data_IF_235721091840
#
_entry.id   IF_235721091840
#
_cell.length_a   1.000
_cell.length_b   1.000
_cell.length_c   1.000
_cell.angle_alpha   90.00
_cell.angle_beta   90.00
_cell.angle_gamma   90.00
#
_symmetry.space_group_name_H-M   'P 1'
#
loop_
_entity.id
_entity.type
_entity.pdbx_description
1 polymer ?
#
# COMPACT_ATOMS: atom_id res chain seq x y z
N UNK A 1 -13.05 -7.05 -4.81
CA UNK A 1 -12.32 -7.06 -4.87
C UNK A 1 -11.82 -7.23 -4.87
N UNK A 2 -12.02 -7.39 -4.60
CA UNK A 2 -11.36 -7.32 -4.78
C UNK A 2 -10.40 -7.02 -5.24
N UNK A 3 -10.74 -7.22 -6.24
CA UNK A 3 -9.52 -7.38 -6.52
C UNK A 3 -9.14 -6.75 -6.57
N UNK A 4 -9.15 -6.89 -6.85
CA UNK A 4 -8.79 -6.36 -7.12
C UNK A 4 -7.41 -6.48 -6.54
N UNK A 5 -7.55 -6.42 -5.89
CA UNK A 5 -6.75 -6.50 -5.61
C UNK A 5 -6.06 -7.44 -5.97
N UNK A 6 -6.74 -7.31 -5.14
CA UNK A 6 -6.05 -8.05 -5.60
C UNK A 6 -5.98 -8.29 -6.59
N UNK A 7 -6.02 -8.41 -6.86
CA UNK A 7 -5.81 -8.75 -7.34
C UNK A 7 -4.68 -8.33 -7.91
N UNK A 8 -4.43 -7.98 -7.80
CA UNK A 8 -3.12 -7.97 -7.47
C UNK A 8 -2.68 -8.53 -7.13
N UNK A 9 -2.51 -8.85 -6.77
CA UNK A 9 -2.21 -9.54 -5.83
C UNK A 9 -2.75 -10.36 -6.09
N UNK A 10 -3.22 -10.32 -6.06
CA UNK A 10 -3.45 -11.02 -6.10
C UNK A 10 -2.45 -11.22 -6.89
N UNK A 11 -3.39 -10.94 -6.78
CA UNK A 11 -2.55 -11.11 -7.46
C UNK A 11 -1.91 -11.25 -8.01
N UNK A 12 -1.48 -11.10 -7.51
CA UNK A 12 -0.51 -11.11 -7.20
C UNK A 12 -0.30 -12.44 -7.34
N UNK A 13 -0.97 -12.38 -7.36
CA UNK A 13 -0.05 -12.64 -6.78
C UNK A 13 -0.20 -13.33 -6.53
N UNK A 14 -1.23 -13.74 -6.91
CA UNK A 14 -0.90 -14.08 -6.37
C UNK A 14 -1.03 -15.39 -6.84
N UNK A 15 -0.70 -15.27 -6.42
CA UNK A 15 -0.38 -15.97 -6.56
C UNK A 15 -0.09 -16.51 -6.97
N UNK A 16 -0.01 -17.13 -7.08
CA UNK A 16 0.61 -18.29 -7.93
C UNK A 16 1.99 -18.06 -8.73
N UNK A 17 2.13 -17.38 -8.76
CA UNK A 17 3.02 -16.93 -9.44
C UNK A 17 4.21 -17.74 -8.90
N UNK A 18 4.54 -16.90 -7.59
CA UNK A 18 5.76 -16.62 -6.91
C UNK A 18 5.72 -17.92 -6.25
N UNK A 19 5.25 -19.10 -6.43
CA UNK A 19 5.16 -20.06 -5.81
C UNK A 19 6.15 -20.68 -5.88
N UNK A 20 6.86 -20.81 -7.52
CA UNK A 20 7.96 -21.50 -7.83
C UNK A 20 8.91 -20.79 -7.62
N UNK A 21 9.46 -19.64 -7.28
CA UNK A 21 10.44 -18.81 -6.92
C UNK A 21 10.96 -19.04 -5.70
N UNK A 22 10.83 -19.52 -4.80
CA UNK A 22 11.43 -19.47 -3.33
C UNK A 22 12.54 -19.15 -3.45
N UNK A 23 13.22 -19.55 -4.10
CA UNK A 23 14.50 -19.45 -4.30
C UNK A 23 15.07 -17.68 -4.31
N UNK A 24 14.21 -17.64 -5.53
CA UNK A 24 14.26 -15.91 -5.43
C UNK A 24 14.19 -14.73 -4.47
N UNK A 25 13.34 -15.38 -3.44
CA UNK A 25 12.99 -14.56 -2.70
C UNK A 25 13.87 -15.39 -1.56
N UNK A 26 13.98 -14.11 -0.87
CA UNK A 26 14.97 -13.67 0.39
C UNK A 26 14.67 -15.18 1.60
N UNK A 27 16.20 -14.80 2.47
CA UNK A 27 15.76 -16.14 3.48
C UNK A 27 14.30 -15.80 4.20
N UNK A 28 14.52 -16.88 5.02
CA UNK A 28 14.03 -17.02 6.00
C UNK A 28 13.33 -15.39 7.06
N UNK A 29 14.82 -15.43 7.28
CA UNK A 29 14.83 -14.01 8.32
C UNK A 29 14.55 -12.91 7.60
N UNK A 30 14.61 -12.87 5.96
CA UNK A 30 14.29 -11.47 5.02
C UNK A 30 12.46 -11.63 5.28
N UNK A 31 11.90 -12.34 5.25
CA UNK A 31 10.64 -12.51 5.02
C UNK A 31 10.07 -12.39 6.39
N UNK A 32 10.34 -12.59 7.46
CA UNK A 32 10.14 -12.21 8.68
C UNK A 32 10.36 -10.65 8.91
N UNK A 33 11.51 -9.86 8.02
CA UNK A 33 11.32 -8.40 8.14
C UNK A 33 10.67 -8.00 7.62
N UNK A 34 10.04 -8.53 6.26
CA UNK A 34 9.25 -8.12 5.18
C UNK A 34 8.15 -8.08 5.68
N UNK A 35 7.54 -9.06 6.95
CA UNK A 35 5.92 -9.36 7.76
C UNK A 35 5.83 -8.14 8.63
N UNK A 36 7.48 -7.73 8.86
CA UNK A 36 6.98 -6.91 10.41
C UNK A 36 7.19 -5.46 9.76
N UNK A 37 7.33 -5.15 8.69
CA UNK A 37 7.81 -4.32 7.67
C UNK A 37 5.78 -3.48 7.28
N UNK A 38 5.35 -4.58 6.69
CA UNK A 38 3.75 -5.26 6.15
C UNK A 38 2.89 -4.34 7.52
N UNK A 39 3.26 -5.26 8.86
CA UNK A 39 2.61 -5.40 9.06
C UNK A 39 2.58 -3.99 10.04
N UNK A 40 3.39 -2.91 10.30
CA UNK A 40 3.95 -1.91 10.85
C UNK A 40 2.88 -0.67 9.40
N UNK A 41 3.31 -1.34 8.21
CA UNK A 41 2.37 0.27 7.54
C UNK A 41 0.71 -0.51 7.07
N UNK A 42 0.49 -1.50 7.83
CA UNK A 42 -1.46 -1.65 7.62
C UNK A 42 -1.68 -1.17 8.97
N UNK A 43 -0.77 -1.32 10.23
CA UNK A 43 -1.20 -0.67 11.24
C UNK A 43 -1.22 1.03 11.43
N UNK A 44 -0.28 1.38 10.36
CA UNK A 44 -0.38 2.88 10.06
C UNK A 44 -0.96 3.66 9.04
N UNK A 45 -1.69 2.81 8.26
CA UNK A 45 -2.26 3.29 7.14
C UNK A 45 -0.80 3.89 5.96
N UNK A 46 0.14 2.83 6.21
CA UNK A 46 1.29 3.80 5.04
C UNK A 46 1.86 5.31 5.60
N UNK A 47 1.34 5.20 6.48
CA UNK A 47 1.90 6.84 7.43
C UNK A 47 2.66 7.18 7.84
N UNK A 48 3.49 5.91 7.98
CA UNK A 48 4.53 5.81 9.03
C UNK A 48 5.90 6.29 8.39
N UNK A 49 6.58 7.39 8.87
CA UNK A 49 7.87 7.66 8.34
C UNK A 49 9.08 6.60 8.31
N UNK A 50 10.15 6.71 7.03
CA UNK A 50 11.14 5.74 6.82
C UNK A 50 11.90 5.98 8.52
N UNK A 51 12.51 6.83 8.96
CA UNK A 51 12.97 7.16 9.87
C UNK A 51 12.71 6.27 11.20
N UNK A 52 11.15 6.27 11.01
CA UNK A 52 10.65 5.44 12.44
C UNK A 52 10.77 4.13 11.88
N UNK A 53 10.48 3.62 10.66
CA UNK A 53 10.76 2.28 10.19
C UNK A 53 12.27 1.65 10.41
N UNK A 54 13.03 2.28 10.30
CA UNK A 54 14.78 2.66 10.68
C UNK A 54 14.88 2.10 11.81
N UNK A 55 13.78 3.12 12.88
CA UNK A 55 14.11 3.17 14.79
C UNK A 55 13.31 1.84 14.94
N UNK A 56 12.10 1.64 14.54
CA UNK A 56 11.54 0.17 14.93
C UNK A 56 12.02 -0.96 14.93
N UNK A 57 12.52 -0.87 13.78
CA UNK A 57 13.21 -2.10 12.92
C UNK A 57 14.65 -2.47 13.43
N UNK A 58 15.30 -1.70 13.88
CA UNK A 58 16.40 -1.29 13.97
C UNK A 58 17.52 -2.17 12.58
N UNK A 59 17.11 -1.92 11.68
CA UNK A 59 17.96 -1.88 10.14
C UNK A 59 18.10 -0.68 9.77
N UNK A 60 19.31 -0.51 8.62
CA UNK A 60 18.85 0.68 7.63
C UNK A 60 18.14 0.62 6.64
N UNK A 61 17.44 2.10 6.11
CA UNK A 61 16.58 2.24 5.53
C UNK A 61 17.12 1.68 4.08
N UNK A 62 18.22 1.29 3.95
CA UNK A 62 18.57 0.77 2.08
C UNK A 62 17.96 -0.76 1.94
N UNK A 63 18.65 -1.35 3.33
CA UNK A 63 18.20 -2.74 3.63
C UNK A 63 16.88 -2.70 3.87
N UNK A 64 16.02 -2.10 4.08
CA UNK A 64 14.70 -2.57 4.16
C UNK A 64 14.14 -2.10 2.70
N UNK A 65 14.44 -1.41 2.08
CA UNK A 65 13.83 -0.85 0.67
C UNK A 65 14.31 -1.89 -0.01
N UNK A 66 15.48 -2.50 0.21
CA UNK A 66 16.16 -3.63 -0.51
C UNK A 66 14.39 -5.05 -0.51
N UNK A 67 14.59 -4.91 0.78
CA UNK A 67 13.63 -6.21 0.99
C UNK A 67 12.09 -5.95 0.52
N UNK A 68 11.64 -5.21 0.28
CA UNK A 68 10.27 -4.55 0.14
C UNK A 68 10.44 -4.32 -1.74
N UNK A 69 11.41 -4.43 -2.45
CA UNK A 69 11.79 -4.46 -3.77
C UNK A 69 12.09 -5.93 -4.35
N UNK A 70 12.50 -6.95 -3.46
CA UNK A 70 12.69 -8.11 -3.65
C UNK A 70 11.07 -8.83 -3.42
N UNK A 71 10.45 -8.42 -2.57
CA UNK A 71 8.72 -8.87 -2.65
C UNK A 71 7.87 -8.54 -2.99
N UNK A 72 7.91 -7.40 -3.37
CA UNK A 72 6.78 -6.54 -4.33
C UNK A 72 7.13 -5.89 -5.94
N UNK A 73 8.57 -5.56 -5.88
CA UNK A 73 8.70 -5.18 -6.87
C UNK A 73 8.93 -3.72 -6.87
N UNK A 74 8.39 -3.40 -5.35
CA UNK A 74 8.02 -1.53 -5.64
C UNK A 74 9.40 -1.14 -4.42
N UNK A 75 9.63 0.31 -4.61
CA UNK A 75 10.43 0.68 -3.54
C UNK A 75 9.15 0.68 -2.31
N UNK A 76 9.94 1.22 -0.84
CA UNK A 76 9.16 1.04 0.02
C UNK A 76 8.43 2.33 -0.03
N UNK A 77 8.39 3.92 -0.46
CA UNK A 77 7.81 4.64 -0.23
C UNK A 77 6.28 4.45 -1.24
N UNK A 78 6.86 3.44 -2.29
CA UNK A 78 5.57 3.23 -3.09
C UNK A 78 4.96 2.40 -2.71
N UNK A 79 5.60 0.96 -2.15
CA UNK A 79 4.55 0.12 -0.79
C UNK A 79 4.04 0.93 -0.09
N UNK A 80 4.18 1.65 0.62
CA UNK A 80 3.53 2.73 1.90
C UNK A 80 2.17 3.32 1.19
N UNK A 81 2.52 4.30 0.04
CA UNK A 81 1.63 4.53 -0.53
C UNK A 81 0.39 3.88 -1.02
N UNK A 82 0.54 2.42 -1.08
CA UNK A 82 -0.11 1.74 -1.50
C UNK A 82 -1.48 1.09 -0.28
N UNK A 83 -0.92 1.38 0.99
CA UNK A 83 -1.68 0.91 2.04
C UNK A 83 -2.26 2.53 2.47
N UNK A 84 -1.76 3.59 2.03
CA UNK A 84 -2.92 4.65 2.25
C UNK A 84 -3.63 5.21 1.28
N UNK A 85 -3.44 4.09 0.39
CA UNK A 85 -4.47 4.63 -0.87
C UNK A 85 -5.61 3.77 -0.38
N UNK A 86 -5.41 2.54 -0.33
CA UNK A 86 -6.23 1.55 0.40
C UNK A 86 -7.31 2.04 1.07
N UNK A 87 -6.72 2.99 2.14
CA UNK A 87 -6.72 3.40 3.55
C UNK A 87 -8.06 4.72 2.48
N UNK A 88 -7.50 5.64 1.97
CA UNK A 88 -8.60 6.34 1.53
C UNK A 88 -9.97 6.20 0.53
N UNK A 89 -9.77 4.43 -0.22
CA UNK A 89 -11.26 3.54 -1.13
C UNK A 89 -12.01 3.30 0.46
N UNK A 90 -11.40 3.09 1.63
CA UNK A 90 -12.06 2.81 2.87
C UNK A 90 -13.26 3.70 3.40
N UNK A 91 -12.72 4.64 3.35
CA UNK A 91 -12.90 6.47 3.90
C UNK A 91 -13.83 6.50 2.75
N UNK A 92 -13.55 6.47 1.55
CA UNK A 92 -14.30 7.37 0.41
C UNK A 92 -15.89 6.00 0.25
N UNK A 93 -15.96 4.89 0.16
CA UNK A 93 -16.85 3.67 0.66
C UNK A 93 -17.56 4.06 1.83
N UNK A 94 -17.18 4.48 3.26
CA UNK A 94 -17.81 3.80 4.37
C UNK A 94 -18.03 5.26 5.13
N UNK A 95 -17.42 6.27 4.49
CA UNK A 95 -18.12 7.40 5.42
C UNK A 95 -18.48 9.08 4.26
N UNK A 96 -19.10 9.75 4.82
CA UNK A 96 -19.40 11.36 3.94
C UNK A 96 -18.58 12.50 3.90
N UNK A 97 -17.27 11.71 4.49
CA UNK A 97 -16.21 13.34 4.16
C UNK A 97 -15.56 13.59 3.11
N UNK A 98 -15.79 14.72 2.22
CA UNK A 98 -15.13 14.99 1.36
C UNK A 98 -14.24 14.58 0.89
N UNK A 99 -13.82 14.65 -0.47
CA UNK A 99 -12.77 13.45 -0.90
C UNK A 99 -11.20 14.89 -0.21
N UNK A 100 -11.55 16.18 -0.66
CA UNK A 100 -10.58 16.90 -0.13
C UNK A 100 -10.56 16.52 1.05
N UNK A 101 -11.06 16.35 1.93
CA UNK A 101 -11.04 16.44 3.55
C UNK A 101 -10.12 15.17 4.11
N UNK A 102 -10.66 13.91 2.76
CA UNK A 102 -9.52 12.34 3.20
C UNK A 102 -8.60 12.81 2.76
N UNK A 103 -8.52 13.30 1.56
CA UNK A 103 -6.85 13.76 1.21
C UNK A 103 -6.08 14.31 2.23
N UNK A 104 -6.60 15.07 3.03
CA UNK A 104 -5.84 16.02 3.88
C UNK A 104 -5.28 15.77 5.11
N UNK A 105 -6.80 13.92 5.53
CA UNK A 105 -6.61 13.50 7.20
C UNK A 105 -5.71 12.22 6.64
N UNK A 106 -5.38 12.26 5.43
CA UNK A 106 -4.25 10.80 4.85
C UNK A 106 -2.85 11.25 4.58
N UNK A 107 -2.84 13.05 5.03
CA UNK A 107 -1.32 13.54 4.97
C UNK A 107 -1.14 14.23 3.18
N UNK A 108 -2.15 13.93 2.49
CA UNK A 108 -1.47 14.53 1.33
C UNK A 108 -1.89 15.76 1.22
N UNK A 109 -0.50 16.98 0.98
CA UNK A 109 -0.69 17.77 0.70
C UNK A 109 -0.97 18.86 -0.84
N UNK A 110 -0.85 17.89 -1.65
CA UNK A 110 -1.08 17.87 -3.15
C UNK A 110 -2.56 17.03 -4.00
N UNK A 111 -2.97 18.27 -3.53
CA UNK A 111 -4.81 17.20 -4.34
C UNK A 111 -4.45 16.33 -5.43
N UNK A 112 -3.76 17.17 -6.48
CA UNK A 112 -3.86 16.45 -7.92
C UNK A 112 -2.90 15.24 -7.46
N UNK A 113 -1.76 14.96 -6.76
CA UNK A 113 -1.16 14.42 -6.70
C UNK A 113 -1.65 13.00 -6.15
N UNK A 114 -3.00 13.20 -5.14
CA UNK A 114 -4.06 12.56 -4.56
C UNK A 114 -4.46 11.55 -5.11
N UNK A 115 -5.02 12.29 -6.22
CA UNK A 115 -6.29 11.97 -7.63
C UNK A 115 -5.21 11.27 -8.66
N UNK A 116 -4.03 11.39 -8.90
CA UNK A 116 -3.19 10.81 -9.28
C UNK A 116 -2.63 9.28 -9.29
N UNK A 117 -2.31 9.13 -7.93
CA UNK A 117 -2.34 8.15 -6.75
C UNK A 117 -3.12 6.97 -7.04
N UNK A 118 -4.62 7.43 -6.32
CA UNK A 118 -5.38 6.84 -6.38
C UNK A 118 -5.88 6.44 -7.71
N UNK A 119 -5.98 6.97 -8.75
CA UNK A 119 -6.20 6.51 -10.21
C UNK A 119 -5.47 5.44 -10.91
N UNK A 120 -4.07 5.35 -10.35
CA UNK A 120 -3.15 4.58 -10.92
C UNK A 120 -3.30 3.38 -10.11
N UNK A 121 -3.94 3.22 -8.84
CA UNK A 121 -4.33 2.47 -7.85
C UNK A 121 -5.43 1.64 -8.81
N UNK A 122 -6.62 2.27 -8.71
CA UNK A 122 -8.01 1.79 -8.82
C UNK A 122 -8.47 1.28 -9.83
N UNK A 123 -7.46 2.55 -10.94
CA UNK A 123 -8.17 2.67 -12.51
C UNK A 123 -9.32 3.56 -12.61
N UNK A 124 -9.83 4.23 -11.59
CA UNK A 124 -11.02 5.53 -11.68
C UNK A 124 -10.74 6.46 -10.50
N UNK A 125 -11.31 7.27 -10.45
CA UNK A 125 -11.19 8.73 -10.05
C UNK A 125 -11.65 8.03 -8.50
N UNK A 126 -11.65 8.75 -7.34
CA UNK A 126 -11.80 9.18 -5.96
C UNK A 126 -13.56 9.26 -6.24
N UNK A 127 -13.57 10.04 -7.18
CA UNK A 127 -15.40 10.31 -7.24
C UNK A 127 -15.97 9.24 -7.97
N UNK A 128 -15.36 8.53 -8.76
CA UNK A 128 -16.01 7.46 -9.04
C UNK A 128 -16.09 6.39 -8.76
N UNK A 129 -15.34 5.85 -7.82
CA UNK A 129 -15.12 5.41 -6.91
C UNK A 129 -15.99 5.12 -5.53
N UNK A 130 -16.20 6.36 -5.11
CA UNK A 130 -17.25 6.32 -4.60
C UNK A 130 -19.01 6.23 -4.50
N UNK A 131 -18.91 6.62 -5.73
CA UNK A 131 -20.32 6.92 -6.40
C UNK A 131 -20.91 4.98 -6.78
N UNK A 132 -19.61 4.46 -7.32
CA UNK A 132 -19.54 2.92 -7.59
C UNK A 132 -20.20 1.76 -6.18
N UNK A 133 -19.09 2.61 -5.23
CA UNK A 133 -19.10 1.49 -4.11
C UNK A 133 -20.14 2.12 -3.21
N UNK A 134 -20.67 2.99 -3.21
CA UNK A 134 -21.85 3.12 -2.11
C UNK A 134 -23.08 3.05 -2.37
N UNK A 135 -23.44 3.16 -4.13
CA UNK A 135 -24.96 2.60 -3.91
C UNK A 135 -25.14 0.92 -4.45
N UNK A 136 -24.06 0.10 -3.87
CA UNK A 136 -24.03 -1.34 -4.03
C UNK A 136 -24.39 -1.96 -2.83
#
# INVERSE_FOLDING_TARGET
FRGYICQMLNLLCQREIYTTRPIAVGTQSESRIFAQITQLLEETDGRISRELLVDKLRYSGSYLNRIVQTYTGMNITRYALYFTIKRAADMLSGTDKTITAIAAELGFTNRTYFYKAFQNHYGQTPRKYRVQHRNS
#
